data_IF_441157879636
#
_entry.id   IF_441157879636
#
_cell.length_a   1.000
_cell.length_b   1.000
_cell.length_c   1.000
_cell.angle_alpha   90.00
_cell.angle_beta   90.00
_cell.angle_gamma   90.00
#
_symmetry.space_group_name_H-M   'P 1'
#
loop_
_entity.id
_entity.type
_entity.pdbx_description
1 polymer ?
#
# COMPACT_ATOMS: atom_id res chain seq x y z
N UNK A 1 -22.50 -10.32 -1.63
CA UNK A 1 -20.61 -9.55 -1.76
C UNK A 1 -21.15 -8.72 -0.32
N UNK A 2 -20.20 -9.17 0.50
CA UNK A 2 -20.35 -8.32 2.01
C UNK A 2 -19.74 -7.08 1.52
N UNK A 3 -20.53 -5.84 2.14
CA UNK A 3 -20.33 -4.62 2.48
C UNK A 3 -18.93 -4.05 2.91
N UNK A 4 -17.68 -3.18 2.17
CA UNK A 4 -16.87 -3.01 2.95
C UNK A 4 -17.60 -1.69 3.88
N UNK A 5 -17.43 -1.87 4.68
CA UNK A 5 -17.73 -1.14 6.49
C UNK A 5 -16.34 -0.40 6.39
N UNK A 6 -16.74 0.83 6.69
CA UNK A 6 -15.59 1.69 7.31
C UNK A 6 -15.56 1.90 8.68
N UNK A 7 -14.16 1.69 9.84
CA UNK A 7 -14.39 1.79 10.76
C UNK A 7 -13.66 3.53 11.46
N UNK A 8 -14.24 4.26 12.01
CA UNK A 8 -13.64 5.20 12.29
C UNK A 8 -12.94 4.72 14.16
N UNK A 9 -11.53 5.28 13.93
CA UNK A 9 -10.67 5.13 15.05
C UNK A 9 -10.41 6.30 15.54
N UNK A 10 -10.24 7.17 15.04
CA UNK A 10 -9.82 8.75 15.97
C UNK A 10 -10.77 10.02 14.68
N UNK A 11 -11.76 10.57 15.85
CA UNK A 11 -13.07 11.16 15.52
C UNK A 11 -13.04 11.56 14.04
N UNK A 12 -11.74 12.09 13.66
CA UNK A 12 -11.83 12.83 12.33
C UNK A 12 -10.42 12.44 11.50
N UNK A 13 -9.73 11.76 11.62
CA UNK A 13 -8.65 11.58 10.78
C UNK A 13 -8.30 9.88 10.54
N UNK A 14 -8.49 8.96 11.65
CA UNK A 14 -8.06 7.60 11.14
C UNK A 14 -8.98 6.46 10.77
N UNK A 15 -9.21 5.94 10.13
CA UNK A 15 -10.08 4.91 9.44
C UNK A 15 -9.44 3.72 9.06
N UNK A 16 -10.26 2.45 9.93
CA UNK A 16 -9.75 1.17 9.01
C UNK A 16 -10.78 0.63 8.17
N UNK A 17 -10.27 0.01 7.23
CA UNK A 17 -11.73 -0.88 6.51
C UNK A 17 -10.96 -2.10 6.34
N UNK A 18 -11.69 -3.35 7.39
CA UNK A 18 -11.55 -4.53 7.67
C UNK A 18 -11.74 -5.09 6.10
N UNK A 19 -10.98 -6.42 6.20
CA UNK A 19 -10.86 -7.04 4.64
C UNK A 19 -11.22 -6.40 3.37
N UNK A 20 -10.18 -5.18 3.07
CA UNK A 20 -10.35 -4.34 2.25
C UNK A 20 -9.28 -5.95 1.01
N UNK A 21 -8.66 -6.29 1.27
CA UNK A 21 -8.55 -7.22 0.69
C UNK A 21 -8.71 -9.07 0.86
N UNK A 22 -9.53 -9.93 0.38
CA UNK A 22 -9.44 -11.05 0.63
C UNK A 22 -8.04 -12.01 0.75
N UNK A 23 -7.99 -13.02 1.61
CA UNK A 23 -6.39 -13.55 1.34
C UNK A 23 -6.17 -14.16 -0.23
N UNK A 24 -7.44 -13.84 -0.61
CA UNK A 24 -7.00 -14.60 -3.13
C UNK A 24 -5.89 -13.22 -3.27
N UNK A 25 -6.78 -12.31 -3.03
CA UNK A 25 -6.19 -10.74 -3.55
C UNK A 25 -5.41 -10.53 -2.87
N UNK A 26 -4.65 -10.73 -1.69
CA UNK A 26 -3.34 -10.91 -1.34
C UNK A 26 -2.37 -11.44 -1.91
N UNK A 27 -2.75 -12.93 -1.95
CA UNK A 27 -2.07 -13.81 -2.57
C UNK A 27 -0.84 -13.85 -3.68
N UNK A 28 -2.64 -12.96 -4.83
CA UNK A 28 -2.16 -12.79 -6.20
C UNK A 28 -1.36 -11.74 -6.04
N UNK A 29 -1.26 -10.30 -5.22
CA UNK A 29 -0.34 -9.65 -5.44
C UNK A 29 1.02 -9.83 -4.73
N UNK A 30 1.58 -10.21 -3.90
CA UNK A 30 2.38 -11.02 -3.16
C UNK A 30 3.06 -11.94 -4.45
N UNK A 31 2.46 -12.53 -4.90
CA UNK A 31 3.25 -13.68 -6.77
C UNK A 31 3.47 -12.35 -7.82
N UNK A 32 2.85 -11.30 -7.73
CA UNK A 32 3.08 -10.98 -8.36
C UNK A 32 4.54 -10.05 -8.17
N UNK A 33 4.60 -9.25 -7.35
CA UNK A 33 5.45 -8.85 -6.51
C UNK A 33 7.14 -9.51 -6.74
N UNK A 34 6.87 -10.70 -6.03
CA UNK A 34 7.36 -11.94 -6.21
C UNK A 34 8.14 -12.12 -7.68
N UNK A 35 7.46 -11.98 -8.40
CA UNK A 35 7.79 -12.04 -9.92
C UNK A 35 8.35 -11.30 -10.49
N UNK A 36 7.70 -9.69 -10.09
CA UNK A 36 8.40 -8.52 -10.30
C UNK A 36 9.86 -8.18 -9.78
N UNK A 37 10.41 -9.06 -8.51
CA UNK A 37 11.82 -8.76 -7.94
C UNK A 37 11.97 -7.72 -7.34
N UNK A 38 12.10 -8.28 -5.86
CA UNK A 38 12.26 -6.90 -4.76
C UNK A 38 13.64 -6.59 -5.11
N UNK A 39 13.88 -5.14 -4.32
CA UNK A 39 14.68 -4.39 -4.37
C UNK A 39 15.67 -3.55 -3.14
N UNK A 40 16.33 -3.71 -2.27
CA UNK A 40 16.40 -2.52 -1.10
C UNK A 40 16.26 -1.16 -1.26
N UNK A 41 15.22 -0.66 -0.46
CA UNK A 41 14.90 0.77 -0.33
C UNK A 41 16.33 1.34 -0.42
N UNK A 42 16.71 2.59 -1.27
CA UNK A 42 17.52 3.17 -1.11
C UNK A 42 17.98 3.55 0.29
N UNK A 43 19.21 3.98 0.61
CA UNK A 43 18.95 5.14 2.16
C UNK A 43 18.64 6.09 1.81
N UNK A 44 18.26 6.58 2.63
CA UNK A 44 17.50 8.19 2.99
C UNK A 44 18.33 9.10 2.68
N UNK A 45 18.32 9.38 1.57
CA UNK A 45 19.12 11.07 0.87
C UNK A 45 18.07 11.97 0.86
N UNK A 46 17.67 12.39 2.44
CA UNK A 46 17.07 13.71 2.28
C UNK A 46 18.08 14.84 1.76
N UNK A 47 17.74 15.66 1.27
CA UNK A 47 18.28 16.51 0.22
C UNK A 47 18.85 17.57 0.84
N UNK A 48 19.90 17.20 2.17
CA UNK A 48 20.71 17.85 3.16
C UNK A 48 22.22 16.87 3.18
N UNK A 49 22.64 15.57 2.61
CA UNK A 49 24.08 15.53 2.52
C UNK A 49 24.37 14.52 3.73
N UNK A 50 23.54 14.47 4.05
CA UNK A 50 22.99 13.26 5.47
C UNK A 50 23.54 11.55 5.01
N UNK A 51 24.67 11.30 4.57
CA UNK A 51 25.28 9.96 5.09
C UNK A 51 24.42 8.70 4.70
N UNK A 52 24.49 7.73 3.90
CA UNK A 52 24.68 6.49 3.88
C UNK A 52 24.87 5.78 4.80
N UNK A 53 23.54 5.56 5.87
CA UNK A 53 23.19 4.81 6.26
C UNK A 53 21.23 4.69 5.94
N UNK A 54 20.77 2.99 5.93
CA UNK A 54 19.63 2.94 6.18
C UNK A 54 18.98 3.95 7.17
N UNK A 55 17.60 4.91 6.83
CA UNK A 55 16.88 5.48 7.60
C UNK A 55 15.59 4.59 8.11
N UNK A 56 14.36 4.71 8.81
CA UNK A 56 13.47 3.96 9.08
C UNK A 56 13.05 2.52 7.74
N UNK A 57 13.26 3.11 6.67
CA UNK A 57 12.91 1.89 5.69
C UNK A 57 14.02 0.59 5.21
N UNK A 58 13.85 0.17 6.44
CA UNK A 58 14.77 -1.11 6.18
C UNK A 58 13.84 -2.52 5.01
N UNK A 59 12.87 -2.13 4.71
CA UNK A 59 12.14 -3.06 3.79
C UNK A 59 13.13 -3.22 2.37
N UNK A 60 12.78 -4.58 1.44
CA UNK A 60 13.04 -4.73 0.13
C UNK A 60 11.35 -4.41 -0.49
N UNK A 61 11.71 -3.35 -1.46
CA UNK A 61 10.44 -3.56 -2.00
C UNK A 61 10.47 -3.62 -3.68
N UNK A 62 9.01 -3.48 -4.58
CA UNK A 62 8.80 -3.56 -5.72
C UNK A 62 7.64 -2.47 -6.26
N UNK A 63 8.10 -1.60 -7.19
CA UNK A 63 6.61 -1.11 -7.74
C UNK A 63 6.63 -1.31 -9.11
N UNK A 64 5.38 -1.80 -9.28
CA UNK A 64 4.30 -2.28 -10.39
C UNK A 64 3.57 -0.99 -10.69
N UNK A 65 3.97 -0.85 -11.95
CA UNK A 65 3.09 0.41 -12.55
C UNK A 65 2.02 -0.32 -13.46
N UNK A 66 0.51 -0.59 -12.60
CA UNK A 66 -0.38 -1.45 -13.28
C UNK A 66 -1.69 -0.26 -13.24
N UNK A 67 -2.38 0.91 -14.15
CA UNK A 67 -3.35 1.68 -14.04
C UNK A 67 -4.59 0.48 -13.87
N UNK A 68 -4.70 -0.28 -14.48
CA UNK A 68 -6.10 -0.87 -14.51
C UNK A 68 -6.37 -1.72 -13.10
N UNK A 69 -5.28 -1.89 -12.15
CA UNK A 69 -5.22 -2.62 -10.97
C UNK A 69 -5.57 -1.37 -10.02
N UNK A 70 -4.50 0.12 -10.42
CA UNK A 70 -4.77 1.03 -9.01
C UNK A 70 -5.99 1.51 -9.50
N UNK A 71 -7.07 1.67 -10.67
CA UNK A 71 -8.34 2.16 -10.95
C UNK A 71 -9.37 0.69 -10.08
N UNK A 72 -8.90 -0.54 -10.50
CA UNK A 72 -9.96 -1.36 -9.07
C UNK A 72 -9.93 -1.00 -7.90
N UNK A 73 -8.79 -0.79 -7.32
CA UNK A 73 -8.41 -0.66 -5.74
C UNK A 73 -8.97 0.88 -5.35
N UNK A 74 -9.11 1.85 -6.16
CA UNK A 74 -9.40 3.20 -6.01
C UNK A 74 -10.85 2.99 -5.88
N UNK A 75 -11.62 2.21 -7.01
CA UNK A 75 -12.73 2.35 -7.40
C UNK A 75 -13.83 1.62 -6.13
N UNK A 76 -12.90 0.51 -5.26
CA UNK A 76 -13.19 -0.33 -4.44
C UNK A 76 -13.38 0.28 -3.07
N UNK A 77 -12.75 1.80 -2.82
CA UNK A 77 -12.30 2.18 -1.68
C UNK A 77 -13.01 3.84 -1.86
N UNK A 78 -13.33 4.19 -3.03
CA UNK A 78 -14.20 5.31 -3.20
C UNK A 78 -14.90 5.85 -3.06
N UNK A 79 -16.36 4.78 -2.65
CA UNK A 79 -17.50 5.05 -1.63
C UNK A 79 -17.16 5.57 -0.20
N UNK A 80 -16.14 5.02 0.05
CA UNK A 80 -15.63 5.07 2.12
C UNK A 80 -15.00 6.72 2.04
N UNK A 81 -14.19 6.86 1.21
CA UNK A 81 -13.73 8.34 1.48
C UNK A 81 -14.20 9.00 1.76
N UNK A 82 -13.72 10.32 2.66
CA UNK A 82 -14.69 11.35 2.66
C UNK A 82 -14.86 12.21 1.26
N UNK A 83 -15.37 12.95 1.46
CA UNK A 83 -15.75 13.81 -0.05
C UNK A 83 -15.16 15.41 0.42
#
# INVERSE_FOLDING_TARGET
>A
MALLQREQIDEERISVIPKFLSAIECQQLIERAEKSGFKTSPPSGGGHGRTHREDARTNEYTVITDQSLADKLFQKVSPLLPQ
#
